data_IF_758846707214
#
_entry.id   IF_758846707214
#
_cell.length_a   1.000
_cell.length_b   1.000
_cell.length_c   1.000
_cell.angle_alpha   90.00
_cell.angle_beta   90.00
_cell.angle_gamma   90.00
#
_symmetry.space_group_name_H-M   'P 1'
#
loop_
_entity.id
_entity.type
_entity.pdbx_description
1 polymer ?
#
# COMPACT_ATOMS: atom_id res chain seq x y z
N UNK A 1 -24.97 -45.39 9.71
CA UNK A 1 -25.29 -44.19 8.66
C UNK A 1 -25.32 -42.99 8.92
N UNK A 2 -26.26 -42.96 10.21
CA UNK A 2 -26.42 -41.53 10.93
C UNK A 2 -24.94 -40.23 11.22
N UNK A 3 -24.01 -40.69 11.22
CA UNK A 3 -22.54 -40.25 12.25
C UNK A 3 -21.77 -39.58 10.67
N UNK A 4 -21.99 -39.98 9.74
CA UNK A 4 -20.98 -40.01 8.71
C UNK A 4 -21.20 -38.34 7.74
N UNK A 5 -22.67 -38.36 8.17
CA UNK A 5 -23.33 -37.09 7.32
C UNK A 5 -23.01 -35.75 8.23
N UNK A 6 -22.58 -36.10 9.58
CA UNK A 6 -22.09 -34.59 10.56
C UNK A 6 -20.93 -34.31 10.20
N UNK A 7 -20.26 -35.27 9.99
CA UNK A 7 -18.17 -34.78 9.61
C UNK A 7 -18.35 -34.64 8.32
N UNK A 8 -19.30 -34.93 7.11
CA UNK A 8 -19.12 -33.98 6.03
C UNK A 8 -19.13 -32.87 5.88
N UNK A 9 -20.30 -32.05 6.88
CA UNK A 9 -20.92 -31.09 7.10
C UNK A 9 -19.83 -30.00 7.66
N UNK A 10 -18.92 -30.31 8.62
CA UNK A 10 -17.82 -29.55 8.76
C UNK A 10 -16.62 -29.29 8.05
N UNK A 11 -16.30 -30.00 6.86
CA UNK A 11 -15.07 -29.72 6.08
C UNK A 11 -15.91 -28.44 5.00
N UNK A 12 -16.95 -27.94 5.20
CA UNK A 12 -17.32 -26.76 4.25
C UNK A 12 -17.00 -25.06 4.90
N UNK A 13 -16.87 -25.69 5.80
CA UNK A 13 -16.55 -24.03 6.98
C UNK A 13 -15.29 -23.27 6.52
N UNK A 14 -14.43 -23.60 5.84
CA UNK A 14 -12.95 -22.78 5.88
C UNK A 14 -12.94 -22.11 4.46
N UNK A 15 -13.59 -21.13 4.16
CA UNK A 15 -13.68 -20.34 3.28
C UNK A 15 -12.27 -19.81 3.50
N UNK A 16 -11.48 -18.84 2.96
CA UNK A 16 -10.47 -18.13 3.16
C UNK A 16 -11.18 -16.82 3.39
N UNK A 17 -11.65 -16.55 4.79
CA UNK A 17 -11.89 -14.95 4.88
C UNK A 17 -10.34 -13.89 4.44
N UNK A 18 -10.47 -13.59 3.28
CA UNK A 18 -9.93 -12.43 2.64
C UNK A 18 -10.01 -11.58 3.36
N UNK A 19 -10.06 -10.90 4.29
CA UNK A 19 -9.89 -9.50 5.08
C UNK A 19 -9.88 -8.48 4.73
N UNK A 20 -10.28 -7.92 3.40
CA UNK A 20 -9.76 -6.59 3.07
C UNK A 20 -9.25 -5.75 4.53
N UNK A 21 -8.45 -6.21 5.23
CA UNK A 21 -8.06 -5.28 6.40
C UNK A 21 -8.53 -3.21 5.63
N UNK A 22 -9.23 -2.13 6.69
CA UNK A 22 -9.53 -1.23 6.14
C UNK A 22 -8.30 -0.68 6.61
N UNK A 23 -8.25 0.94 5.66
CA UNK A 23 -7.27 1.68 5.81
C UNK A 23 -6.52 2.46 7.27
N UNK A 24 -8.10 2.55 8.32
CA UNK A 24 -7.67 2.55 9.99
C UNK A 24 -7.65 1.86 10.64
N UNK A 25 -7.44 0.63 10.08
CA UNK A 25 -6.78 -0.28 10.95
C UNK A 25 -5.12 -0.42 10.76
N UNK A 26 -4.77 -0.48 9.91
CA UNK A 26 -3.73 -0.93 9.46
C UNK A 26 -2.42 0.70 10.10
N UNK A 27 -3.29 2.15 8.89
CA UNK A 27 -2.85 3.49 8.95
C UNK A 27 -3.00 4.54 9.66
N UNK A 28 -2.08 5.10 10.32
CA UNK A 28 -2.74 6.29 10.97
C UNK A 28 -3.11 7.68 9.79
N UNK A 29 -4.06 8.03 10.41
CA UNK A 29 -4.62 8.88 9.05
C UNK A 29 -3.93 10.53 9.29
N UNK A 30 -3.92 10.80 10.96
CA UNK A 30 -3.65 11.99 11.28
C UNK A 30 -1.49 11.76 11.83
N UNK A 31 -0.86 10.60 11.06
CA UNK A 31 0.72 10.62 10.85
C UNK A 31 1.09 10.61 9.48
N UNK A 32 0.81 11.81 8.47
CA UNK A 32 1.33 11.54 7.41
C UNK A 32 2.54 11.94 7.38
N UNK A 33 2.90 11.06 6.51
CA UNK A 33 5.12 11.50 6.16
C UNK A 33 5.23 11.83 4.73
N UNK A 34 6.36 12.44 4.97
CA UNK A 34 7.01 12.66 3.32
C UNK A 34 8.56 11.93 3.46
N UNK A 35 8.45 11.02 2.71
CA UNK A 35 10.06 10.26 3.03
C UNK A 35 10.62 10.19 1.18
N UNK A 36 11.89 10.38 1.01
CA UNK A 36 12.96 10.57 0.00
C UNK A 36 13.33 9.41 0.28
N UNK A 37 13.75 8.41 -0.86
CA UNK A 37 14.84 6.72 -0.82
C UNK A 37 14.85 6.60 -2.11
N UNK A 38 16.01 5.30 -1.65
CA UNK A 38 16.28 4.91 -3.42
C UNK A 38 15.70 3.85 -3.52
N UNK A 39 14.75 3.32 -4.03
CA UNK A 39 13.93 1.77 -4.90
C UNK A 39 14.92 1.02 -4.55
N UNK A 40 14.24 -0.13 -3.67
CA UNK A 40 15.08 -1.12 -3.32
C UNK A 40 14.73 -2.32 -4.19
N UNK A 41 12.84 -2.31 -4.09
CA UNK A 41 12.43 -3.91 -4.82
C UNK A 41 10.72 -3.51 -4.66
N UNK A 42 10.26 -3.97 -5.94
CA UNK A 42 8.56 -3.59 -6.10
C UNK A 42 7.69 -4.78 -6.68
N UNK A 43 7.03 -5.11 -5.78
CA UNK A 43 5.75 -6.26 -6.03
C UNK A 43 4.85 -5.96 -6.88
N UNK A 44 4.53 -6.55 -7.60
CA UNK A 44 3.24 -6.35 -8.70
C UNK A 44 1.93 -7.33 -8.10
N UNK A 45 2.08 -7.24 -6.99
CA UNK A 45 1.04 -7.79 -6.46
C UNK A 45 -0.27 -7.74 -6.36
N UNK A 46 -1.39 -8.55 -6.51
CA UNK A 46 -2.98 -8.27 -6.00
C UNK A 46 -3.27 -9.09 -4.64
N UNK A 47 -4.62 -8.14 -4.12
CA UNK A 47 -4.47 -6.73 -3.87
C UNK A 47 -4.08 -5.47 -3.72
N UNK A 48 -2.69 -5.57 -3.82
CA UNK A 48 -1.80 -4.78 -3.21
C UNK A 48 -0.32 -4.75 -4.21
N UNK A 49 -0.29 -3.48 -4.36
CA UNK A 49 1.50 -3.28 -4.95
C UNK A 49 2.27 -3.00 -4.09
N UNK A 50 3.33 -3.22 -3.60
CA UNK A 50 4.21 -2.45 -2.75
C UNK A 50 5.14 -2.30 -3.12
N UNK A 51 6.13 -1.31 -2.72
CA UNK A 51 7.29 -1.07 -3.46
C UNK A 51 8.29 -0.91 -1.97
N UNK A 52 9.74 -0.52 -2.18
CA UNK A 52 10.30 -0.98 -0.78
C UNK A 52 11.58 0.34 -1.20
N UNK A 53 11.53 1.17 -0.15
CA UNK A 53 12.73 2.37 -0.34
C UNK A 53 13.62 2.36 0.93
N UNK A 54 15.33 2.72 0.39
CA UNK A 54 15.96 3.15 1.39
C UNK A 54 15.85 4.47 1.66
N UNK A 55 15.62 4.69 3.24
CA UNK A 55 15.64 6.40 3.55
C UNK A 55 16.65 6.32 4.11
N UNK A 56 17.57 7.39 4.40
CA UNK A 56 18.99 7.82 4.43
C UNK A 56 18.19 8.74 5.93
N UNK A 57 18.75 8.56 7.33
CA UNK A 57 18.44 9.54 8.25
C UNK A 57 19.76 10.55 8.18
N UNK A 58 20.13 11.24 9.11
CA UNK A 58 21.03 12.34 9.10
C UNK A 58 22.57 11.72 9.16
N UNK A 59 22.55 10.74 9.79
CA UNK A 59 23.60 10.21 10.04
C UNK A 59 24.53 9.27 9.10
N UNK A 60 23.49 8.81 7.73
CA UNK A 60 23.78 8.17 6.57
C UNK A 60 23.27 6.79 7.25
N UNK A 61 22.52 6.52 7.93
CA UNK A 61 22.31 5.16 8.31
C UNK A 61 20.62 4.86 7.50
N UNK A 62 20.88 4.05 7.07
CA UNK A 62 19.83 3.85 5.98
C UNK A 62 18.27 2.55 6.58
N UNK A 63 16.76 3.00 6.87
CA UNK A 63 16.22 2.07 7.20
C UNK A 63 15.51 2.01 5.97
N UNK A 64 15.11 0.69 5.34
CA UNK A 64 14.18 0.14 4.81
C UNK A 64 12.68 0.58 4.77
N UNK A 65 12.01 0.85 4.18
CA UNK A 65 10.42 1.48 4.28
C UNK A 65 9.72 0.71 3.26
N UNK A 66 8.77 -0.33 3.60
CA UNK A 66 7.32 -0.59 3.11
C UNK A 66 6.93 0.31 2.61
N UNK A 67 6.53 0.17 1.29
CA UNK A 67 4.73 1.13 1.08
C UNK A 67 3.66 0.11 0.17
N UNK A 68 2.69 0.68 0.91
CA UNK A 68 1.68 -0.14 0.35
C UNK A 68 0.91 0.69 -1.07
N UNK A 69 0.13 0.14 -1.81
CA UNK A 69 -0.25 0.96 -2.77
C UNK A 69 -1.66 0.63 -3.26
N UNK A 70 -2.14 0.87 -4.01
CA UNK A 70 -3.42 0.57 -5.46
C UNK A 70 -2.88 -0.77 -5.97
N UNK A 71 -4.32 -1.56 -6.35
CA UNK A 71 -3.87 -2.92 -7.06
C UNK A 71 -3.56 -2.35 -8.11
N UNK A 72 -2.95 -3.45 -9.02
CA UNK A 72 -1.92 -3.15 -10.20
C UNK A 72 -2.95 -2.70 -11.40
N UNK A 73 -4.03 -2.87 -11.71
CA UNK A 73 -5.40 -2.72 -11.97
C UNK A 73 -5.66 -1.25 -12.05
N UNK A 74 -5.58 -0.69 -10.96
CA UNK A 74 -5.75 0.57 -10.74
C UNK A 74 -5.00 1.45 -10.70
N UNK A 75 -3.86 0.93 -10.57
CA UNK A 75 -2.27 1.64 -10.78
C UNK A 75 -2.01 1.80 -12.67
N UNK A 76 -2.21 0.82 -13.29
CA UNK A 76 -2.65 1.12 -14.82
C UNK A 76 -3.32 1.98 -15.20
N UNK A 77 -4.51 2.41 -14.43
CA UNK A 77 -5.37 3.44 -14.95
C UNK A 77 -5.01 4.48 -14.66
N UNK A 78 -4.46 4.59 -13.44
CA UNK A 78 -3.79 5.94 -13.31
C UNK A 78 -2.25 6.23 -13.51
N UNK A 79 -2.28 5.46 -14.86
CA UNK A 79 -0.87 6.10 -15.39
C UNK A 79 0.70 5.21 -14.90
N UNK A 80 0.96 4.68 -14.25
CA UNK A 80 1.72 3.73 -13.97
C UNK A 80 2.31 2.35 -15.24
N UNK A 81 3.34 2.11 -15.52
CA UNK A 81 3.53 1.10 -16.70
C UNK A 81 4.54 0.32 -15.87
N UNK A 82 4.28 -0.83 -15.46
CA UNK A 82 4.95 -1.87 -14.52
C UNK A 82 6.34 -2.02 -15.10
N UNK A 83 7.00 -1.76 -16.34
CA UNK A 83 8.18 -1.90 -16.66
C UNK A 83 8.91 -0.39 -16.84
N UNK A 84 8.60 0.48 -16.59
CA UNK A 84 8.98 2.06 -16.96
C UNK A 84 8.98 2.95 -15.74
N UNK A 85 7.82 2.82 -15.18
CA UNK A 85 7.30 4.14 -14.59
C UNK A 85 8.53 4.37 -12.96
N UNK A 86 8.29 3.10 -12.40
CA UNK A 86 9.51 3.22 -11.33
C UNK A 86 10.46 1.59 -11.02
N UNK A 87 11.88 1.98 -11.07
CA UNK A 87 12.37 0.53 -11.29
C UNK A 87 13.39 0.72 -10.20
N UNK A 88 13.95 -0.35 -9.43
CA UNK A 88 15.06 -0.35 -8.60
C UNK A 88 16.11 0.20 -9.23
N UNK A 89 16.86 1.25 -7.90
CA UNK A 89 17.72 2.04 -8.19
C UNK A 89 16.79 3.53 -8.56
N UNK A 90 15.83 3.70 -8.74
CA UNK A 90 15.14 5.13 -8.87
C UNK A 90 15.02 5.62 -7.89
N UNK A 91 15.73 7.50 -7.56
CA UNK A 91 15.17 7.82 -5.93
C UNK A 91 13.24 8.43 -6.31
N UNK A 92 13.02 8.18 -5.08
CA UNK A 92 11.54 8.26 -5.05
C UNK A 92 11.52 9.47 -3.85
N UNK A 93 10.39 10.27 -3.75
CA UNK A 93 9.81 10.82 -2.52
C UNK A 93 8.64 10.49 -2.64
N UNK A 94 7.99 10.07 -1.40
CA UNK A 94 6.76 9.43 -1.35
C UNK A 94 5.63 10.01 -0.18
N UNK A 95 5.08 10.18 -0.53
CA UNK A 95 3.74 10.96 0.78
C UNK A 95 2.76 10.30 1.01
N UNK A 96 2.40 9.99 2.35
CA UNK A 96 1.97 8.54 3.04
C UNK A 96 1.43 8.73 4.15
N UNK A 97 1.00 7.21 4.78
CA UNK A 97 0.81 7.27 6.04
C UNK A 97 1.42 6.31 7.15
N UNK A 98 1.57 6.68 7.81
CA UNK A 98 2.46 5.77 9.00
C UNK A 98 1.14 4.76 9.13
N UNK A 99 2.34 3.29 9.41
CA UNK A 99 1.34 2.22 10.09
C UNK A 99 1.07 2.92 11.42
N UNK A 100 0.29 1.98 11.96
CA UNK A 100 -0.07 2.14 13.88
C UNK A 100 0.76 1.71 14.61
N UNK A 101 1.25 0.55 14.23
CA UNK A 101 2.35 -0.38 15.00
C UNK A 101 3.75 0.22 15.10
N UNK A 102 4.07 1.50 13.90
CA UNK A 102 4.99 2.51 14.88
C UNK A 102 6.36 1.54 13.73
N UNK A 103 5.65 0.61 12.80
CA UNK A 103 6.89 -0.14 11.99
C UNK A 103 7.24 0.92 10.73
N UNK A 104 8.55 0.44 10.20
CA UNK A 104 8.61 1.11 8.95
C UNK A 104 7.96 0.67 7.40
N UNK A 105 6.24 1.08 7.84
CA UNK A 105 5.37 0.36 6.54
C UNK A 105 4.82 2.10 6.42
N UNK A 106 4.31 2.23 5.72
CA UNK A 106 2.96 3.44 4.80
C UNK A 106 2.53 2.86 3.72
N UNK A 107 1.13 3.51 4.04
CA UNK A 107 0.50 3.38 2.92
C UNK A 107 1.00 4.95 1.85
N UNK A 108 1.08 4.30 0.84
CA UNK A 108 1.46 5.61 -0.09
C UNK A 108 0.01 6.49 -0.80
N UNK A 109 0.32 7.67 -0.78
CA UNK A 109 -0.61 7.99 -1.94
C UNK A 109 -0.31 8.66 -2.59
N UNK A 110 0.99 9.75 -2.68
CA UNK A 110 1.52 9.91 -4.12
C UNK A 110 3.42 9.74 -4.25
N UNK A 111 3.48 9.38 -5.23
CA UNK A 111 5.09 9.40 -5.47
C UNK A 111 5.77 10.14 -6.52
N UNK A 112 6.76 10.88 -6.44
CA UNK A 112 7.40 12.20 -7.12
C UNK A 112 8.42 11.59 -7.39
N UNK A 113 9.01 11.29 -9.04
CA UNK A 113 9.97 10.75 -9.20
C UNK A 113 11.30 11.49 -9.64
N UNK A 114 12.51 11.17 -8.64
CA UNK A 114 13.25 12.44 -9.01
C UNK A 114 13.99 12.78 -10.33
N UNK A 115 13.66 11.62 -11.60
CA UNK A 115 14.61 11.75 -12.51
C UNK A 115 14.00 12.46 -13.89
N UNK A 116 12.45 13.04 -13.47
CA UNK A 116 11.48 13.54 -14.22
C UNK A 116 10.92 14.26 -13.62
N UNK A 117 10.85 14.42 -12.15
CA UNK A 117 10.12 15.61 -11.54
C UNK A 117 8.36 15.02 -11.30
N UNK A 118 7.88 13.91 -12.23
CA UNK A 118 6.55 12.98 -12.49
C UNK A 118 6.15 12.84 -10.89
N UNK A 119 5.17 13.58 -10.94
CA UNK A 119 4.07 12.74 -9.85
C UNK A 119 2.90 12.43 -10.41
N UNK A 120 2.90 11.04 -9.20
CA UNK A 120 1.99 10.08 -9.75
C UNK A 120 0.98 9.44 -8.30
N UNK A 121 0.08 8.98 -9.00
CA UNK A 121 -0.88 8.96 -7.94
C UNK A 121 -0.71 7.11 -7.63
N UNK A 122 -0.55 7.09 -6.23
CA UNK A 122 0.61 5.45 -5.90
C UNK A 122 -0.96 4.93 -4.93
N UNK A 123 -1.82 5.31 -4.36
CA UNK A 123 -3.01 4.81 -3.42
C UNK A 123 -3.99 5.78 -3.03
N UNK A 124 -5.04 5.13 -2.44
CA UNK A 124 -6.19 5.84 -2.33
C UNK A 124 -5.89 7.03 -1.43
N UNK A 125 -6.47 8.06 -0.82
CA UNK A 125 -6.43 9.12 0.25
C UNK A 125 -6.93 8.26 1.18
N UNK A 126 -6.46 8.41 2.71
CA UNK A 126 -6.51 8.18 3.97
C UNK A 126 -8.40 8.03 4.11
N UNK A 127 -9.41 7.17 4.57
CA UNK A 127 -10.01 7.17 4.33
C UNK A 127 -10.69 4.99 4.42
N UNK A 128 -11.99 4.71 4.68
CA UNK A 128 -12.39 3.66 4.73
C UNK A 128 -11.88 2.83 3.70
N UNK A 129 -10.77 2.13 3.28
CA UNK A 129 -10.31 0.84 2.57
C UNK A 129 -11.25 0.46 1.12
N UNK A 130 -11.71 1.45 0.86
CA UNK A 130 -12.87 0.43 -0.22
C UNK A 130 -12.51 0.85 -1.85
N UNK A 131 -11.83 1.20 -2.35
CA UNK A 131 -11.18 1.18 -3.73
C UNK A 131 -12.61 2.28 -4.43
N UNK A 132 -12.98 3.18 -3.97
CA UNK A 132 -13.91 4.00 -4.60
C UNK A 132 -15.73 3.49 -3.94
N UNK A 133 -16.54 4.50 -3.57
CA UNK A 133 -16.47 5.79 -4.42
C UNK A 133 -17.11 6.73 -3.43
N UNK A 134 -16.63 7.26 -2.52
CA UNK A 134 -17.68 8.52 -1.62
C UNK A 134 -16.23 9.69 -1.30
N UNK A 135 -16.36 10.63 -1.45
CA UNK A 135 -15.61 11.30 -0.53
C UNK A 135 -15.95 11.19 0.62
N UNK A 136 -14.87 11.58 1.57
CA UNK A 136 -14.85 12.26 2.86
C UNK A 136 -15.43 13.72 2.87
N UNK A 137 -17.01 13.44 3.65
CA UNK A 137 -17.66 14.99 3.63
C UNK A 137 -16.73 15.43 4.84
N UNK A 138 -16.20 16.79 4.59
CA UNK A 138 -15.80 17.75 5.27
C UNK A 138 -17.01 17.90 6.13
N UNK A 139 -16.04 17.73 7.52
CA UNK A 139 -16.98 18.20 9.22
C UNK A 139 -16.98 19.79 8.63
N UNK A 140 -18.34 19.78 8.98
CA UNK A 140 -19.07 20.86 9.04
C UNK A 140 -18.97 20.87 10.64
#
# INVERSE_FOLDING_TARGET
MRLIIIAFCVLLAASPLFAHHSFGAEYDANKPITLTGVVTSIQWTNPHFYFFIDVKDQNGNAANWKFEGYPPVVLNRVGWKRTETMLPGDTVTVFGWQARDGSNWAHSRFVTFAKNGKKLESGPPAGNGDGGTRPPVAAQ
#
